data_IF_982460627524
#
_entry.id   IF_982460627524
#
_cell.length_a   1.000
_cell.length_b   1.000
_cell.length_c   1.000
_cell.angle_alpha   90.00
_cell.angle_beta   90.00
_cell.angle_gamma   90.00
#
_symmetry.space_group_name_H-M   'P 1'
#
loop_
_entity.id
_entity.type
_entity.pdbx_description
1 polymer ?
#
# COMPACT_ATOMS: atom_id res chain seq x y z
N UNK A 1 -18.76 9.94 25.00
CA UNK A 1 -16.86 9.71 25.40
C UNK A 1 -16.74 11.33 26.09
N UNK A 2 -15.90 11.31 26.72
CA UNK A 2 -15.39 12.08 27.51
C UNK A 2 -15.05 13.51 26.89
N UNK A 3 -15.90 14.58 27.19
CA UNK A 3 -15.28 15.56 26.32
C UNK A 3 -14.08 16.13 26.51
N UNK A 4 -13.97 16.64 25.13
CA UNK A 4 -12.10 16.79 25.03
C UNK A 4 -11.79 18.77 25.71
N UNK A 5 -11.06 18.39 26.61
CA UNK A 5 -10.72 19.51 27.51
C UNK A 5 -9.79 19.95 26.79
N UNK A 6 -9.76 21.33 26.39
CA UNK A 6 -8.81 22.06 25.99
C UNK A 6 -7.96 22.98 27.27
N UNK A 7 -8.32 22.77 27.92
CA UNK A 7 -8.08 24.12 29.18
C UNK A 7 -6.30 23.35 29.37
N UNK A 8 -6.41 22.23 29.46
CA UNK A 8 -4.91 21.81 29.72
C UNK A 8 -4.21 21.74 28.66
N UNK A 9 -4.33 21.70 27.43
CA UNK A 9 -3.96 21.76 26.24
C UNK A 9 -3.10 22.95 26.27
N UNK A 10 -4.21 24.17 26.36
CA UNK A 10 -3.79 25.93 26.03
C UNK A 10 -2.72 26.08 27.12
N UNK A 11 -3.22 25.35 28.37
CA UNK A 11 -2.47 25.82 29.65
C UNK A 11 -0.83 25.34 29.24
N UNK A 12 -0.74 24.16 28.46
CA UNK A 12 0.45 23.76 28.21
C UNK A 12 1.31 24.25 27.38
N UNK A 13 0.51 24.49 26.02
CA UNK A 13 1.04 25.67 24.56
C UNK A 13 1.40 26.83 25.52
N UNK A 14 0.47 27.77 26.30
CA UNK A 14 1.02 29.15 26.94
C UNK A 14 2.47 28.50 27.86
N UNK A 15 2.88 27.72 28.49
CA UNK A 15 4.00 27.73 29.22
C UNK A 15 5.02 27.84 28.57
N UNK A 16 4.74 26.64 27.40
CA UNK A 16 6.09 26.97 26.47
C UNK A 16 6.50 27.73 25.26
N UNK A 17 5.52 29.08 25.20
CA UNK A 17 5.66 29.98 23.90
C UNK A 17 6.84 30.45 24.31
N UNK A 18 7.40 31.25 24.92
CA UNK A 18 8.26 32.01 25.24
C UNK A 18 9.76 31.09 24.96
N UNK A 19 9.67 29.85 25.07
CA UNK A 19 11.17 29.32 25.00
C UNK A 19 11.11 27.92 24.38
N UNK A 20 9.77 27.69 24.01
CA UNK A 20 9.96 26.46 22.91
C UNK A 20 9.93 26.76 21.26
N UNK A 21 10.84 25.18 21.09
CA UNK A 21 10.91 24.94 19.41
C UNK A 21 9.33 24.83 18.95
N UNK A 22 8.94 24.22 18.05
CA UNK A 22 7.84 22.94 17.92
C UNK A 22 7.53 22.32 18.47
N UNK A 23 8.69 21.65 18.42
CA UNK A 23 8.94 19.91 19.16
C UNK A 23 8.45 20.13 20.89
N UNK A 24 8.96 21.45 21.44
CA UNK A 24 8.48 21.04 23.27
C UNK A 24 7.19 21.35 23.16
N UNK A 25 6.02 21.72 22.35
CA UNK A 25 4.67 21.76 22.25
C UNK A 25 3.97 20.12 21.40
N UNK A 26 4.89 19.47 21.66
CA UNK A 26 4.59 17.64 21.01
C UNK A 26 3.89 16.90 22.19
N UNK A 27 4.07 16.90 23.28
CA UNK A 27 3.14 16.04 23.96
C UNK A 27 2.18 16.93 24.34
N UNK A 28 1.87 17.92 24.72
CA UNK A 28 0.68 19.01 24.64
C UNK A 28 -0.76 18.43 23.53
N UNK A 29 0.14 18.16 22.45
CA UNK A 29 -0.80 17.63 21.33
C UNK A 29 -0.96 16.32 21.25
N UNK A 30 -0.01 15.63 21.28
CA UNK A 30 -0.06 14.01 21.37
C UNK A 30 -1.01 13.87 22.62
N UNK A 31 -1.06 14.31 23.91
CA UNK A 31 -1.89 14.14 25.12
C UNK A 31 -3.71 14.55 24.41
N UNK A 32 -3.41 15.28 23.70
CA UNK A 32 -4.72 15.98 22.92
C UNK A 32 -5.63 14.66 21.84
N UNK A 33 -4.88 13.99 21.23
CA UNK A 33 -5.04 13.24 20.43
C UNK A 33 -5.61 11.84 21.14
N UNK A 34 -4.31 11.66 22.03
CA UNK A 34 -4.73 9.90 22.47
C UNK A 34 -5.92 10.29 23.68
N UNK A 35 -6.19 11.63 24.13
CA UNK A 35 -7.91 11.40 25.05
C UNK A 35 -8.97 11.66 24.78
N UNK A 36 -9.47 11.31 23.53
CA UNK A 36 -10.99 11.06 23.09
C UNK A 36 -11.58 9.76 22.90
N UNK A 37 -10.60 8.68 22.72
CA UNK A 37 -11.38 7.19 22.64
C UNK A 37 -10.15 6.04 22.88
N UNK A 38 -11.12 5.57 23.29
CA UNK A 38 -9.90 4.19 23.55
C UNK A 38 -9.41 3.43 22.48
N UNK A 39 -8.23 2.90 22.73
CA UNK A 39 -6.89 2.40 21.86
C UNK A 39 -6.57 3.54 20.79
N UNK A 40 -6.70 4.87 20.65
CA UNK A 40 -6.17 5.89 20.16
C UNK A 40 -5.11 5.85 20.49
N UNK A 41 -3.57 5.76 19.96
CA UNK A 41 -2.06 6.53 19.84
C UNK A 41 -1.88 7.15 19.14
N UNK A 42 -1.33 8.11 19.23
CA UNK A 42 -0.39 9.26 18.23
C UNK A 42 1.17 8.92 18.90
N UNK A 43 1.99 8.70 17.76
CA UNK A 43 2.96 8.56 18.10
C UNK A 43 3.87 9.79 16.93
N UNK A 44 4.70 10.10 17.91
CA UNK A 44 6.19 11.31 17.25
C UNK A 44 7.21 10.81 16.90
N UNK A 45 7.29 11.27 15.27
CA UNK A 45 7.86 10.88 14.19
C UNK A 45 9.46 11.52 14.71
N UNK A 46 10.08 10.77 15.12
CA UNK A 46 11.88 11.13 15.49
C UNK A 46 12.43 11.52 14.26
N UNK A 47 12.41 10.93 13.38
CA UNK A 47 13.38 11.71 12.12
C UNK A 47 12.29 12.92 11.20
N UNK A 48 11.22 12.34 11.31
CA UNK A 48 10.16 13.69 10.92
C UNK A 48 10.38 13.90 9.08
N UNK A 49 10.42 14.86 8.52
CA UNK A 49 10.83 15.64 7.17
C UNK A 49 11.43 15.07 6.40
N UNK A 50 12.92 14.32 7.20
CA UNK A 50 13.35 13.46 6.73
C UNK A 50 13.14 12.01 5.60
N UNK A 51 12.45 11.51 6.97
CA UNK A 51 11.52 10.20 5.72
C UNK A 51 10.32 10.60 4.94
N UNK A 52 10.04 11.44 4.93
CA UNK A 52 9.12 12.23 4.30
C UNK A 52 7.83 11.69 4.77
N UNK A 53 7.43 11.60 5.70
CA UNK A 53 6.30 11.72 6.93
C UNK A 53 5.84 12.96 7.24
N UNK A 54 4.84 12.65 8.01
CA UNK A 54 4.27 14.67 8.61
C UNK A 54 4.71 13.72 10.29
N UNK A 55 4.72 14.76 11.01
CA UNK A 55 5.19 14.50 12.60
C UNK A 55 4.61 14.12 13.46
N UNK A 56 3.40 13.65 13.12
CA UNK A 56 2.65 12.36 13.97
C UNK A 56 2.04 11.29 12.95
N UNK A 57 2.25 9.95 13.72
CA UNK A 57 1.33 9.25 13.00
C UNK A 57 0.05 8.79 13.91
N UNK A 58 -0.94 8.62 13.62
CA UNK A 58 -2.57 8.62 14.80
C UNK A 58 -3.14 7.19 14.40
N UNK A 59 -2.76 6.13 15.39
CA UNK A 59 -3.29 5.04 15.26
C UNK A 59 -4.30 4.77 15.81
N UNK A 60 -5.15 3.78 15.75
CA UNK A 60 -6.25 3.11 16.59
C UNK A 60 -5.57 1.51 16.40
N UNK A 61 -5.42 1.19 17.81
CA UNK A 61 -4.90 0.00 17.86
C UNK A 61 -3.77 -0.13 16.97
N UNK A 62 -3.75 -1.39 16.08
CA UNK A 62 -2.64 -1.48 15.06
C UNK A 62 -3.13 -0.81 13.67
N UNK A 63 -4.01 -0.14 13.71
CA UNK A 63 -4.58 0.51 12.51
C UNK A 63 -4.28 1.94 12.33
N UNK A 64 -3.76 2.69 11.08
CA UNK A 64 -3.50 3.82 10.92
C UNK A 64 -5.10 4.26 10.82
N UNK A 65 -5.10 5.43 11.34
CA UNK A 65 -6.13 6.44 11.29
C UNK A 65 -5.93 7.75 10.77
N UNK A 66 -4.86 8.18 10.20
CA UNK A 66 -4.47 9.50 9.72
C UNK A 66 -2.52 9.89 10.35
N UNK A 67 -1.82 11.44 9.91
CA UNK A 67 -1.76 11.73 10.28
C UNK A 67 -1.67 13.55 10.67
N UNK A 68 -0.78 14.08 11.31
CA UNK A 68 -0.68 14.68 11.68
C UNK A 68 0.35 15.69 11.35
N UNK A 69 0.48 17.29 10.79
CA UNK A 69 1.34 17.62 10.93
C UNK A 69 1.64 19.42 11.42
N UNK A 70 2.70 19.72 12.52
CA UNK A 70 2.23 20.69 13.30
C UNK A 70 3.42 21.48 13.35
N UNK A 71 2.97 22.69 12.66
CA UNK A 71 4.21 24.32 13.18
C UNK A 71 3.98 25.13 14.00
N UNK A 72 5.08 25.68 13.71
CA UNK A 72 5.45 26.96 15.20
C UNK A 72 4.17 27.59 15.58
N UNK A 73 3.84 27.77 17.29
CA UNK A 73 2.65 28.39 17.24
C UNK A 73 2.66 29.71 17.11
N UNK A 74 1.23 29.86 16.22
CA UNK A 74 1.02 31.18 15.67
C UNK A 74 1.33 31.55 14.03
N UNK A 75 2.28 30.56 13.34
CA UNK A 75 2.66 30.64 12.31
C UNK A 75 2.07 30.70 10.93
N UNK A 76 1.36 31.29 9.78
CA UNK A 76 0.41 31.16 8.91
C UNK A 76 0.82 30.10 7.81
N UNK A 77 -0.81 29.51 8.57
CA UNK A 77 -1.00 28.10 7.34
C UNK A 77 -1.57 28.81 6.41
N UNK A 78 -1.92 29.38 5.69
CA UNK A 78 -1.96 29.55 4.47
C UNK A 78 -0.86 29.84 3.92
N UNK A 79 0.83 30.48 4.07
CA UNK A 79 1.26 29.98 3.25
C UNK A 79 1.89 28.40 3.36
N UNK A 80 2.10 28.07 4.53
CA UNK A 80 2.35 26.66 4.90
C UNK A 80 1.66 25.64 3.63
N UNK A 81 0.52 25.99 3.46
CA UNK A 81 -0.69 25.39 2.54
C UNK A 81 0.17 25.06 1.09
N UNK A 82 0.63 26.02 1.02
CA UNK A 82 1.36 26.50 -0.73
C UNK A 82 2.68 25.97 -0.65
N UNK A 83 3.32 25.73 0.51
CA UNK A 83 4.83 24.60 0.09
C UNK A 83 4.59 23.56 -0.38
N UNK A 84 5.49 23.02 -0.74
CA UNK A 84 5.86 21.48 -2.29
C UNK A 84 5.92 20.69 -1.27
N UNK A 85 6.60 20.60 0.17
CA UNK A 85 6.27 19.63 1.33
C UNK A 85 4.62 19.31 1.70
N UNK A 86 3.86 20.28 2.33
CA UNK A 86 2.35 20.07 2.12
C UNK A 86 1.88 19.41 0.88
N UNK A 87 1.64 20.30 -0.18
CA UNK A 87 1.44 19.88 -1.44
C UNK A 87 1.58 18.00 -1.56
N UNK A 88 2.83 17.98 -1.80
CA UNK A 88 3.06 16.16 -1.60
C UNK A 88 2.04 15.37 0.11
N UNK A 89 1.93 16.23 1.01
CA UNK A 89 1.29 15.49 2.32
C UNK A 89 -0.08 15.28 1.62
N UNK A 90 -0.50 16.32 1.12
CA UNK A 90 -2.16 16.22 0.73
C UNK A 90 -2.41 15.42 -0.48
N UNK A 91 -1.35 14.82 -1.38
CA UNK A 91 -1.53 14.12 -2.45
C UNK A 91 -1.35 12.87 -1.71
N UNK A 92 0.08 12.33 -0.86
CA UNK A 92 -0.09 11.32 -0.55
C UNK A 92 -0.62 10.68 1.09
N UNK A 93 -1.09 11.72 1.95
CA UNK A 93 -1.74 10.72 2.74
C UNK A 93 -3.33 11.72 2.88
N UNK A 94 -4.38 10.46 2.87
CA UNK A 94 -5.41 10.33 2.73
C UNK A 94 -6.03 11.32 4.04
N UNK A 95 -5.78 11.30 4.82
CA UNK A 95 -6.35 11.54 6.38
C UNK A 95 -5.37 12.47 6.81
N UNK A 96 -5.49 13.99 6.79
CA UNK A 96 -3.79 15.07 7.54
C UNK A 96 -4.79 15.89 7.94
N UNK A 97 -4.39 16.18 9.07
CA UNK A 97 -4.59 17.51 9.94
C UNK A 97 -2.82 18.07 9.86
N UNK A 98 -3.37 19.36 10.06
CA UNK A 98 -2.45 20.80 9.52
C UNK A 98 -2.66 21.56 11.41
N UNK A 99 -1.83 21.83 12.12
CA UNK A 99 -1.70 22.50 13.04
C UNK A 99 -0.96 23.48 13.31
N UNK A 100 -1.15 24.67 13.81
CA UNK A 100 0.01 25.70 14.54
C UNK A 100 -0.48 25.48 15.50
N UNK A 101 -1.16 24.97 16.40
CA UNK A 101 -1.61 24.60 17.89
C UNK A 101 -2.55 25.59 18.12
N UNK A 102 -2.90 26.47 17.60
CA UNK A 102 -4.05 27.67 17.72
C UNK A 102 -4.94 27.65 16.42
N UNK A 103 -4.51 26.90 14.97
CA UNK A 103 -5.70 26.79 14.21
C UNK A 103 -5.56 24.98 13.84
N UNK A 104 -6.45 24.68 13.00
CA UNK A 104 -6.60 23.28 12.70
C UNK A 104 -7.34 23.27 11.48
N UNK A 105 -6.55 22.34 10.63
CA UNK A 105 -7.20 22.26 9.45
C UNK A 105 -7.47 20.31 8.89
N UNK A 106 -8.27 20.49 8.88
CA UNK A 106 -8.49 18.75 8.57
C UNK A 106 -8.60 18.48 7.05
N UNK A 107 -7.79 17.64 6.71
CA UNK A 107 -7.87 17.22 5.09
C UNK A 107 -8.10 15.51 4.89
N UNK A 108 -9.46 15.50 4.04
CA UNK A 108 -9.24 14.34 3.24
C UNK A 108 -9.19 14.22 1.66
N UNK A 109 -8.19 12.72 1.60
CA UNK A 109 -8.05 12.48 -0.15
C UNK A 109 -7.46 14.17 -0.96
N UNK A 110 -6.34 15.27 0.53
CA UNK A 110 -6.05 16.38 -0.27
C UNK A 110 -7.17 17.37 -0.43
N UNK A 111 -8.52 17.29 -0.05
CA UNK A 111 -9.02 18.69 0.02
C UNK A 111 -9.39 18.95 1.52
N UNK A 112 -9.46 20.33 1.72
CA UNK A 112 -9.94 20.65 2.97
C UNK A 112 -11.20 20.77 3.15
N UNK A 113 -11.53 19.40 4.35
CA UNK A 113 -13.10 19.40 4.88
C UNK A 113 -13.42 20.62 6.15
N UNK A 114 -12.73 20.97 6.98
CA UNK A 114 -12.60 22.03 8.01
C UNK A 114 -11.70 22.15 8.51
N UNK A 115 -11.71 23.61 8.62
CA UNK A 115 -10.73 24.34 9.42
C UNK A 115 -11.51 25.32 10.43
N UNK A 116 -10.94 25.49 11.60
CA UNK A 116 -10.91 26.37 12.55
C UNK A 116 -10.05 26.77 13.72
N UNK A 117 -10.22 27.88 14.64
CA UNK A 117 -9.52 28.58 15.14
C UNK A 117 -9.65 28.38 16.45
N UNK A 118 -9.06 27.75 17.19
CA UNK A 118 -9.11 27.35 19.07
C UNK A 118 -9.06 28.04 19.83
N UNK A 119 -7.99 29.51 19.41
CA UNK A 119 -7.43 30.41 20.77
C UNK A 119 -7.39 31.33 19.49
N UNK A 120 -7.07 32.97 19.93
CA UNK A 120 -5.96 34.04 19.54
C UNK A 120 -4.95 33.91 20.62
N UNK A 121 -3.66 34.66 19.55
CA UNK A 121 -2.60 34.50 20.64
C UNK A 121 -2.69 36.34 20.37
N UNK A 122 -2.05 36.87 21.80
CA UNK A 122 -1.72 38.14 21.69
C UNK A 122 -0.49 38.49 22.60
N UNK A 123 0.71 37.76 22.14
CA UNK A 123 1.96 38.35 22.88
C UNK A 123 2.28 36.89 23.37
N UNK A 124 2.12 36.76 24.63
CA UNK A 124 2.24 34.98 25.63
C UNK A 124 0.62 35.25 26.20
N UNK A 125 0.30 35.61 25.88
CA UNK A 125 -1.27 35.16 26.18
C UNK A 125 -2.41 34.50 25.16
N UNK A 126 -3.13 33.48 25.00
CA UNK A 126 -3.95 32.78 24.66
C UNK A 126 -5.47 33.25 24.89
N UNK A 127 -5.93 33.72 24.19
CA UNK A 127 -7.43 33.67 24.17
C UNK A 127 -8.54 32.75 23.46
N UNK A 128 -9.11 31.84 24.31
CA UNK A 128 -9.55 30.91 23.32
C UNK A 128 -11.27 31.68 22.63
N UNK A 129 -11.26 30.69 21.69
CA UNK A 129 -12.18 31.22 20.39
C UNK A 129 -13.69 29.85 20.29
N UNK A 130 -13.14 29.18 20.15
CA UNK A 130 -13.96 28.00 19.39
C UNK A 130 -13.24 26.37 20.19
N UNK A 131 -14.08 25.64 21.19
CA UNK A 131 -13.36 24.65 21.48
C UNK A 131 -14.51 24.03 21.11
N UNK A 132 -15.83 23.85 20.40
CA UNK A 132 -16.16 23.11 20.32
C UNK A 132 -16.74 22.59 18.87
N UNK A 133 -16.46 23.31 18.08
CA UNK A 133 -15.65 22.87 16.30
C UNK A 133 -14.80 22.14 16.33
N UNK A 134 -13.30 22.55 17.32
CA UNK A 134 -12.39 21.83 16.90
C UNK A 134 -12.47 20.26 17.79
N UNK A 135 -13.22 20.30 18.87
CA UNK A 135 -13.57 18.79 19.16
C UNK A 135 -13.83 18.07 17.87
N UNK A 136 -15.17 18.84 17.45
CA UNK A 136 -16.13 18.31 16.48
C UNK A 136 -14.95 17.67 15.27
N UNK A 137 -14.02 18.58 15.17
CA UNK A 137 -12.85 18.31 13.52
C UNK A 137 -11.83 17.17 13.92
N UNK A 138 -11.40 16.82 15.39
CA UNK A 138 -10.66 16.14 16.25
C UNK A 138 -11.46 14.82 16.09
N UNK A 139 -12.82 15.01 16.36
CA UNK A 139 -13.55 13.82 16.42
C UNK A 139 -13.82 13.37 14.83
N UNK A 140 -13.75 13.75 14.55
CA UNK A 140 -14.05 13.87 12.65
C UNK A 140 -13.02 12.95 12.46
N UNK A 141 -11.69 13.40 12.23
CA UNK A 141 -10.59 12.88 11.88
C UNK A 141 -10.19 11.80 12.90
N UNK A 142 -10.11 11.48 13.52
CA UNK A 142 -9.76 10.52 14.56
C UNK A 142 -11.45 9.56 14.34
N UNK A 143 -12.52 9.57 14.29
CA UNK A 143 -13.66 8.82 13.81
C UNK A 143 -13.34 8.53 11.98
N UNK A 144 -12.57 9.24 11.32
CA UNK A 144 -12.65 8.71 9.77
C UNK A 144 -12.17 7.64 9.30
N UNK A 145 -13.30 6.51 9.42
CA UNK A 145 -12.95 5.44 8.54
C UNK A 145 -12.71 5.45 7.60
N UNK A 146 -12.65 6.36 6.31
CA UNK A 146 -12.13 6.42 4.82
C UNK A 146 -13.33 6.82 4.40
N UNK A 147 -13.01 7.07 3.05
CA UNK A 147 -14.18 6.14 2.29
C UNK A 147 -13.86 4.76 2.19
N UNK A 148 -14.65 4.17 2.97
CA UNK A 148 -14.38 2.56 2.77
C UNK A 148 -13.74 2.26 1.94
N UNK A 149 -12.65 1.65 1.58
CA UNK A 149 -11.78 1.11 0.59
C UNK A 149 -13.03 -0.58 0.08
N UNK A 150 -14.67 -0.02 0.07
CA UNK A 150 -15.40 -0.95 -0.58
C UNK A 150 -15.43 -1.30 -2.17
N UNK A 151 -14.42 -0.45 -2.50
CA UNK A 151 -14.76 -0.56 -4.05
C UNK A 151 -12.74 -1.15 -4.14
N UNK A 152 -12.59 -2.71 -4.87
CA UNK A 152 -11.16 -2.31 -5.41
C UNK A 152 -10.75 -1.39 -6.50
N UNK A 153 -11.68 -0.31 -7.15
CA UNK A 153 -10.73 0.87 -7.37
C UNK A 153 -10.30 1.87 -6.33
N UNK A 154 -11.17 1.89 -5.34
CA UNK A 154 -10.74 2.84 -3.91
C UNK A 154 -9.25 2.27 -3.50
N UNK A 155 -8.87 0.97 -3.57
CA UNK A 155 -7.85 0.44 -2.89
C UNK A 155 -6.66 1.02 -4.03
N UNK A 156 -7.45 0.50 -5.68
CA UNK A 156 -6.18 0.87 -6.61
C UNK A 156 -5.62 2.01 -6.59
N UNK A 157 -6.78 3.63 -6.04
CA UNK A 157 -5.68 4.72 -6.34
C UNK A 157 -5.38 5.06 -5.48
N UNK A 158 -5.76 4.12 -3.78
CA UNK A 158 -5.10 4.44 -2.44
C UNK A 158 -3.58 3.91 -2.48
N UNK A 159 -3.62 2.67 -2.98
CA UNK A 159 -2.02 2.37 -3.76
C UNK A 159 -1.53 2.93 -4.20
N UNK A 160 -1.60 3.59 -5.69
CA UNK A 160 -0.90 4.35 -6.54
C UNK A 160 -0.60 5.47 -5.87
N UNK A 161 -1.49 6.44 -4.87
CA UNK A 161 -1.19 7.33 -4.14
C UNK A 161 0.39 6.91 -3.25
N UNK A 162 0.26 5.54 -2.61
CA UNK A 162 1.29 5.08 -1.77
C UNK A 162 2.80 4.84 -2.43
N UNK A 163 2.61 4.50 -3.90
CA UNK A 163 3.24 3.88 -5.23
C UNK A 163 4.45 5.20 -5.25
N UNK A 164 3.28 6.08 -5.57
CA UNK A 164 3.92 7.57 -5.79
C UNK A 164 4.86 8.41 -4.81
N UNK A 165 4.48 8.17 -3.32
CA UNK A 165 4.83 8.59 -1.94
C UNK A 165 5.90 7.92 -1.84
N UNK A 166 6.21 6.60 -2.04
CA UNK A 166 7.59 5.85 -1.71
C UNK A 166 8.32 5.99 -2.57
N UNK A 167 8.31 6.42 -4.23
CA UNK A 167 8.77 6.61 -5.45
C UNK A 167 9.39 7.87 -4.89
N UNK A 168 9.06 8.83 -4.85
CA UNK A 168 9.40 10.00 -4.72
C UNK A 168 10.54 10.15 -3.52
N UNK A 169 10.13 9.62 -2.49
CA UNK A 169 10.80 9.46 -1.10
C UNK A 169 12.13 8.90 -1.44
N UNK A 170 11.87 7.75 -2.22
CA UNK A 170 13.23 6.68 -2.54
C UNK A 170 13.80 7.87 -3.78
N UNK A 171 12.98 8.56 -4.61
CA UNK A 171 14.11 9.21 -5.75
C UNK A 171 14.85 10.71 -5.05
N UNK A 172 14.40 10.80 -3.73
CA UNK A 172 15.19 12.46 -2.69
C UNK A 172 15.83 11.83 -2.23
N UNK A 173 15.69 10.60 -1.59
CA UNK A 173 16.88 9.60 -0.53
C UNK A 173 18.16 9.73 -1.39
N UNK A 174 17.51 8.83 -3.28
CA UNK A 174 18.82 8.69 -3.96
C UNK A 174 19.68 9.97 -4.20
N UNK A 175 18.79 10.85 -4.71
CA UNK A 175 19.53 12.55 -4.90
C UNK A 175 20.32 12.87 -3.82
N UNK A 176 20.31 12.60 -2.51
CA UNK A 176 21.22 12.88 -1.56
C UNK A 176 22.45 11.70 -1.32
N UNK A 177 22.37 10.70 -1.89
CA UNK A 177 23.00 9.74 -1.35
C UNK A 177 24.34 9.72 -2.55
N UNK A 178 25.43 9.35 -2.36
CA UNK A 178 26.24 8.94 -3.14
C UNK A 178 26.08 7.75 -3.94
N UNK A 179 26.97 7.16 -4.79
CA UNK A 179 26.49 5.91 -5.78
C UNK A 179 26.97 4.54 -4.95
N UNK A 180 27.80 4.65 -3.54
CA UNK A 180 27.74 3.64 -2.86
C UNK A 180 26.59 3.59 -1.61
N UNK A 181 25.99 4.69 -1.94
CA UNK A 181 25.12 4.87 -0.23
C UNK A 181 24.22 3.20 -0.39
N UNK A 182 23.91 3.16 0.99
CA UNK A 182 22.98 2.21 1.33
C UNK A 182 21.70 1.55 0.50
N UNK A 183 21.05 3.34 0.25
CA UNK A 183 19.76 2.84 -1.07
C UNK A 183 20.03 2.33 -2.57
N UNK A 184 21.28 2.81 -2.54
CA UNK A 184 22.07 2.25 -4.19
C UNK A 184 22.32 0.62 -4.09
N UNK A 185 23.29 0.46 -3.12
CA UNK A 185 23.07 -1.31 -2.67
C UNK A 185 22.01 -2.44 -1.90
N UNK A 186 20.70 -2.01 -1.55
CA UNK A 186 19.42 -2.54 -1.23
C UNK A 186 19.50 -3.29 -2.51
N UNK A 187 19.76 -4.85 -2.51
CA UNK A 187 19.25 -6.07 -3.06
C UNK A 187 17.67 -5.70 -2.89
N UNK A 188 16.83 -5.86 -3.07
CA UNK A 188 15.40 -6.22 -3.17
C UNK A 188 15.25 -7.74 -2.18
N UNK A 189 15.26 -7.22 -1.09
CA UNK A 189 15.13 -8.13 0.41
C UNK A 189 14.12 -7.89 1.05
N UNK A 190 12.74 -8.38 1.28
CA UNK A 190 11.86 -9.06 2.36
C UNK A 190 11.00 -7.52 2.50
N UNK A 191 9.59 -8.14 2.31
CA UNK A 191 8.43 -7.64 2.17
C UNK A 191 8.05 -6.47 1.67
N UNK A 192 8.18 -5.83 0.24
CA UNK A 192 7.13 -4.72 0.20
C UNK A 192 5.98 -4.71 0.64
N UNK A 193 5.46 -3.21 1.01
CA UNK A 193 4.66 -3.28 2.16
C UNK A 193 3.31 -3.27 1.43
N UNK A 194 3.69 -2.70 0.14
CA UNK A 194 2.47 -2.90 -0.84
C UNK A 194 1.93 -4.20 -0.80
N UNK A 195 2.25 -5.21 -0.83
CA UNK A 195 2.11 -6.81 -0.82
C UNK A 195 1.34 -7.12 0.64
N UNK A 196 1.59 -6.53 1.61
CA UNK A 196 1.19 -6.66 2.76
C UNK A 196 -0.38 -5.93 2.61
N UNK A 197 -0.76 -4.74 2.45
CA UNK A 197 -1.55 -4.44 2.40
C UNK A 197 -2.52 -4.29 1.49
N UNK A 198 -1.95 -5.41 0.29
CA UNK A 198 -2.60 -6.29 -0.71
C UNK A 198 -3.48 -7.40 0.13
N UNK A 199 -2.67 -8.30 0.81
CA UNK A 199 -2.86 -9.62 1.27
C UNK A 199 -3.80 -9.14 2.33
N UNK A 200 -3.79 -7.94 3.16
CA UNK A 200 -4.86 -7.87 4.40
C UNK A 200 -5.95 -6.95 3.62
N UNK A 201 -6.30 -6.63 2.39
CA UNK A 201 -7.27 -6.42 1.98
C UNK A 201 -8.11 -7.72 1.15
N UNK A 202 -7.06 -8.14 0.85
CA UNK A 202 -7.98 -9.89 0.38
C UNK A 202 -8.32 -10.65 0.83
N UNK A 203 -8.28 -10.12 2.63
CA UNK A 203 -8.41 -11.52 3.23
C UNK A 203 -9.95 -10.70 3.76
N UNK A 204 -10.18 -9.45 3.77
CA UNK A 204 -11.65 -8.25 3.93
C UNK A 204 -12.27 -8.57 3.33
N UNK A 205 -12.22 -8.63 1.96
CA UNK A 205 -12.47 -8.11 0.41
C UNK A 205 -13.51 -9.51 0.17
N UNK A 206 -13.18 -10.57 0.57
CA UNK A 206 -13.95 -12.25 0.19
C UNK A 206 -13.09 -13.08 0.84
N UNK A 207 -13.28 -13.01 1.90
CA UNK A 207 -12.85 -14.38 2.66
C UNK A 207 -13.54 -15.71 2.53
N UNK A 208 -14.41 -15.95 2.02
CA UNK A 208 -15.13 -17.15 1.12
C UNK A 208 -14.38 -17.49 -0.10
N UNK A 209 -14.08 -16.61 -0.74
CA UNK A 209 -13.41 -16.48 -2.21
C UNK A 209 -11.91 -17.04 -2.06
N UNK A 210 -11.31 -16.32 -0.82
CA UNK A 210 -9.85 -16.55 -0.16
C UNK A 210 -9.89 -17.92 0.40
N UNK A 211 -10.95 -18.53 0.81
CA UNK A 211 -10.60 -19.62 1.94
C UNK A 211 -10.93 -21.02 0.53
N UNK A 212 -11.68 -20.42 -0.63
CA UNK A 212 -12.11 -21.58 -1.61
C UNK A 212 -10.93 -21.71 -2.49
N UNK A 213 -10.18 -20.88 -3.00
CA UNK A 213 -9.20 -20.59 -4.20
C UNK A 213 -7.44 -21.29 -3.43
N UNK A 214 -7.87 -20.40 -2.44
CA UNK A 214 -6.06 -20.96 -1.33
C UNK A 214 -5.06 -19.76 -1.85
N UNK A 215 -5.41 -19.28 -2.68
CA UNK A 215 -4.43 -17.72 -3.19
C UNK A 215 -5.05 -16.08 -3.23
N UNK A 216 -4.34 -15.30 -3.42
CA UNK A 216 -5.02 -14.00 -3.73
C UNK A 216 -5.58 -13.77 -5.47
N UNK A 217 -6.52 -13.94 -5.81
CA UNK A 217 -6.66 -13.30 -6.98
C UNK A 217 -6.76 -11.97 -7.31
N UNK A 218 -6.33 -11.03 -8.17
CA UNK A 218 -5.85 -10.13 -8.43
C UNK A 218 -7.26 -9.28 -8.78
N UNK A 219 -8.52 -8.60 -7.90
CA UNK A 219 -9.74 -8.00 -8.11
C UNK A 219 -9.54 -7.37 -9.85
N UNK A 220 -10.65 -7.66 -10.61
CA UNK A 220 -11.03 -7.22 -11.38
C UNK A 220 -10.21 -5.36 -11.83
N UNK A 221 -10.89 -4.91 -10.53
CA UNK A 221 -10.88 -2.90 -10.54
C UNK A 221 -9.39 -2.79 -10.64
N UNK A 222 -8.76 -3.55 -9.70
CA UNK A 222 -7.65 -3.34 -9.55
C UNK A 222 -6.49 -3.55 -10.79
N UNK A 223 -6.80 -4.33 -11.44
CA UNK A 223 -6.28 -4.91 -12.73
C UNK A 223 -6.50 -4.21 -13.51
N UNK A 224 -8.15 -3.27 -13.74
CA UNK A 224 -8.46 -2.25 -14.32
C UNK A 224 -7.56 -1.06 -14.57
N UNK A 225 -7.21 -0.62 -13.05
CA UNK A 225 -6.73 0.62 -12.43
C UNK A 225 -5.06 0.56 -12.98
N UNK A 226 -4.60 -0.68 -12.79
CA UNK A 226 -2.84 -0.66 -13.15
C UNK A 226 -3.16 -0.16 -14.62
N UNK A 227 -3.94 -0.70 -15.47
CA UNK A 227 -3.96 -0.85 -16.92
C UNK A 227 -4.06 0.55 -17.48
N UNK A 228 -4.99 1.61 -16.58
CA UNK A 228 -5.44 2.91 -17.26
C UNK A 228 -4.50 3.25 -16.52
N UNK A 229 -3.81 2.90 -15.61
CA UNK A 229 -2.42 4.26 -15.33
C UNK A 229 -1.38 4.02 -16.21
N UNK A 230 -1.10 2.62 -16.41
CA UNK A 230 0.09 2.56 -17.91
C UNK A 230 -0.39 3.13 -18.83
N UNK A 231 -1.76 2.81 -19.58
CA UNK A 231 -1.94 3.66 -20.61
C UNK A 231 -2.01 4.97 -20.50
N UNK A 232 -1.97 5.84 -19.65
CA UNK A 232 -1.70 7.15 -19.31
C UNK A 232 -0.57 7.47 -19.33
N UNK A 233 0.15 6.99 -18.58
CA UNK A 233 1.87 7.05 -18.86
C UNK A 233 2.47 7.07 -20.21
N UNK A 234 2.11 6.00 -20.61
CA UNK A 234 2.36 5.56 -22.06
C UNK A 234 1.90 6.53 -22.82
N UNK A 235 0.98 7.58 -23.04
CA UNK A 235 0.57 8.25 -23.26
C UNK A 235 1.07 9.67 -23.02
N UNK A 236 1.94 9.95 -21.78
CA UNK A 236 2.09 11.17 -21.42
C UNK A 236 4.07 11.19 -21.35
N UNK A 237 4.62 10.07 -21.07
CA UNK A 237 5.76 10.12 -20.71
C UNK A 237 6.56 9.03 -22.18
N UNK A 238 6.01 8.47 -22.79
CA UNK A 238 6.57 7.33 -23.56
C UNK A 238 6.19 8.16 -25.38
N UNK A 239 5.52 9.06 -25.04
CA UNK A 239 5.22 9.51 -26.80
C UNK A 239 4.38 8.35 -27.69
N UNK A 240 3.60 7.51 -26.63
CA UNK A 240 2.63 6.63 -27.49
C UNK A 240 1.55 7.55 -27.41
N UNK A 241 1.05 7.79 -28.13
CA UNK A 241 -0.41 8.89 -28.19
C UNK A 241 -1.26 7.74 -28.06
N UNK A 242 -1.49 6.65 -28.65
CA UNK A 242 -2.28 5.30 -28.49
C UNK A 242 -2.51 4.82 -27.12
N UNK A 243 -1.52 4.88 -26.18
CA UNK A 243 -1.06 4.49 -25.15
C UNK A 243 -1.01 3.16 -25.25
N UNK A 244 -1.63 2.17 -24.19
CA UNK A 244 -1.56 0.55 -24.65
C UNK A 244 -2.35 0.52 -26.52
N UNK A 245 -2.77 1.15 -26.75
CA UNK A 245 -3.27 0.92 -27.78
C UNK A 245 -2.29 0.87 -28.87
N UNK A 246 -1.43 1.99 -28.75
CA UNK A 246 -0.14 1.89 -29.58
C UNK A 246 0.69 1.32 -30.40
N UNK A 247 0.26 0.65 -31.51
CA UNK A 247 1.25 -0.87 -32.07
C UNK A 247 2.30 -0.64 -32.79
N UNK A 248 3.13 0.77 -32.04
CA UNK A 248 4.72 0.69 -32.81
C UNK A 248 5.74 -0.11 -31.89
N UNK A 249 4.78 -0.74 -31.19
CA UNK A 249 5.77 -2.24 -29.63
C UNK A 249 5.21 -3.22 -29.54
N UNK A 250 3.98 -3.26 -30.03
CA UNK A 250 2.68 -4.11 -29.15
C UNK A 250 2.76 -4.22 -27.67
N UNK A 251 2.96 -3.33 -27.20
CA UNK A 251 3.20 -3.23 -25.64
C UNK A 251 1.07 -3.30 -25.20
N UNK A 252 0.47 -3.03 -25.74
CA UNK A 252 -0.99 -3.21 -25.20
C UNK A 252 -1.67 -4.67 -25.46
N UNK A 253 -1.21 -5.22 -26.38
CA UNK A 253 -1.14 -7.04 -26.40
C UNK A 253 -0.70 -7.96 -25.78
N UNK A 254 0.98 -7.54 -25.08
CA UNK A 254 1.66 -8.17 -24.54
C UNK A 254 0.57 -7.83 -23.04
N UNK A 255 0.35 -6.48 -22.66
CA UNK A 255 -0.43 -5.84 -21.40
C UNK A 255 -1.88 -6.81 -20.85
N UNK A 256 -2.66 -6.72 -22.10
CA UNK A 256 -4.04 -7.77 -22.33
C UNK A 256 -3.91 -9.25 -22.30
N UNK A 257 -3.01 -9.74 -22.66
CA UNK A 257 -2.24 -10.82 -22.16
C UNK A 257 -1.76 -11.41 -21.06
N UNK A 258 -1.16 -10.42 -20.21
CA UNK A 258 -1.24 -10.87 -18.90
C UNK A 258 -2.08 -10.71 -18.04
N UNK A 259 -3.19 -9.95 -18.30
CA UNK A 259 -4.11 -9.40 -17.58
C UNK A 259 -5.08 -10.59 -17.57
N UNK A 260 -5.62 -11.39 -18.86
CA UNK A 260 -6.18 -12.38 -18.96
C UNK A 260 -5.58 -13.71 -18.86
N UNK A 261 -4.16 -13.80 -18.51
CA UNK A 261 -3.42 -15.29 -17.75
C UNK A 261 -4.06 -14.99 -16.18
N UNK A 262 -3.80 -13.44 -15.60
CA UNK A 262 -4.03 -13.30 -13.94
C UNK A 262 -5.71 -13.78 -13.65
N UNK A 263 -6.55 -12.83 -14.70
CA UNK A 263 -7.76 -13.12 -14.68
C UNK A 263 -8.43 -14.88 -14.86
N UNK A 264 -7.52 -15.64 -15.01
CA UNK A 264 -7.63 -17.04 -15.49
C UNK A 264 -8.37 -17.11 -16.62
N UNK A 265 -8.75 -16.17 -17.49
CA UNK A 265 -9.82 -15.68 -18.61
C UNK A 265 -8.47 -16.72 -19.66
N UNK A 266 -7.47 -16.63 -19.90
CA UNK A 266 -6.66 -17.11 -21.06
C UNK A 266 -7.19 -18.38 -21.87
N UNK A 267 -7.08 -18.45 -22.91
CA UNK A 267 -7.25 -20.13 -23.51
C UNK A 267 -5.99 -20.83 -23.40
N UNK A 268 -4.86 -19.83 -23.19
CA UNK A 268 -3.94 -20.92 -22.88
C UNK A 268 -3.39 -21.70 -21.75
N UNK A 269 -4.28 -21.53 -20.84
CA UNK A 269 -4.54 -21.71 -19.61
C UNK A 269 -5.02 -23.23 -19.53
N UNK A 270 -5.58 -23.30 -20.80
CA UNK A 270 -5.91 -24.91 -21.27
C UNK A 270 -4.79 -26.30 -21.54
N UNK A 271 -3.94 -25.33 -22.19
CA UNK A 271 -2.65 -26.08 -22.38
C UNK A 271 -1.61 -26.19 -21.27
N UNK A 272 -2.50 -27.49 -20.85
CA UNK A 272 -1.85 -27.79 -19.37
C UNK A 272 -0.22 -28.64 -19.98
N UNK A 273 0.81 -28.06 -18.96
CA UNK A 273 2.14 -28.73 -19.05
C UNK A 273 2.47 -29.23 -18.20
N UNK A 274 1.68 -29.45 -17.11
CA UNK A 274 2.12 -30.38 -15.90
C UNK A 274 1.06 -31.62 -15.80
N UNK A 275 1.23 -32.83 -15.07
CA UNK A 275 0.46 -34.11 -15.00
C UNK A 275 0.44 -34.42 -13.30
N UNK A 276 -0.80 -34.46 -13.03
CA UNK A 276 -0.75 -34.85 -11.05
C UNK A 276 -0.40 -36.69 -11.61
N UNK A 277 0.24 -37.10 -10.73
CA UNK A 277 1.24 -38.44 -10.93
C UNK A 277 1.11 -38.89 -9.57
N UNK A 278 1.34 -40.18 -9.32
CA UNK A 278 1.31 -41.38 -8.45
C UNK A 278 0.35 -42.06 -7.75
N UNK A 279 0.37 -42.59 -6.60
CA UNK A 279 -0.98 -43.47 -6.04
C UNK A 279 -1.22 -43.01 -4.59
N UNK A 280 -2.25 -42.74 -4.51
CA UNK A 280 -2.77 -42.27 -3.53
C UNK A 280 -3.83 -41.05 -3.39
N UNK A 281 -3.98 -40.59 -2.22
CA UNK A 281 -5.35 -39.84 -2.17
C UNK A 281 -4.62 -38.42 -2.50
N UNK A 282 -5.41 -36.99 -3.06
CA UNK A 282 -5.00 -35.90 -2.85
C UNK A 282 -4.96 -34.85 -1.94
N UNK A 283 -4.72 -35.96 -0.37
CA UNK A 283 -4.48 -34.91 0.72
C UNK A 283 -3.39 -33.78 0.87
N UNK A 284 -3.51 -33.00 0.75
CA UNK A 284 -1.97 -32.27 1.46
C UNK A 284 -1.36 -32.09 2.68
N UNK A 285 -0.39 -33.16 2.26
CA UNK A 285 -0.06 -33.29 4.28
C UNK A 285 1.32 -32.67 4.41
N UNK A 286 2.26 -32.66 2.96
CA UNK A 286 3.59 -32.17 3.04
C UNK A 286 3.64 -30.98 2.09
N UNK A 287 4.88 -30.42 1.38
CA UNK A 287 4.93 -29.76 0.23
C UNK A 287 6.17 -29.61 -0.21
N UNK A 288 6.94 -30.94 -0.81
CA UNK A 288 8.79 -30.63 -1.34
C UNK A 288 8.53 -30.37 -2.89
N UNK A 289 9.43 -30.03 -3.30
CA UNK A 289 9.99 -29.67 -4.34
C UNK A 289 11.37 -30.61 -4.80
N UNK A 290 11.34 -31.09 -5.75
CA UNK A 290 12.55 -32.08 -6.23
C UNK A 290 13.02 -31.53 -8.18
N UNK A 291 14.00 -30.17 -7.87
CA UNK A 291 14.52 -29.90 -9.42
C UNK A 291 14.78 -30.39 -10.08
N UNK A 292 15.65 -31.93 -9.83
CA UNK A 292 16.18 -32.85 -10.63
C UNK A 292 14.74 -32.98 -11.44
N UNK A 293 13.82 -33.99 -10.53
CA UNK A 293 12.80 -34.15 -11.17
C UNK A 293 11.51 -33.51 -12.04
N UNK A 294 11.71 -32.21 -11.88
CA UNK A 294 10.74 -31.37 -11.92
C UNK A 294 9.33 -31.69 -11.10
N UNK A 295 9.44 -31.73 -9.94
CA UNK A 295 8.36 -32.31 -9.59
C UNK A 295 8.13 -31.96 -8.12
N UNK A 296 7.07 -31.20 -7.67
CA UNK A 296 6.10 -31.17 -6.37
C UNK A 296 5.21 -32.07 -5.63
N UNK A 297 5.82 -32.40 -4.74
CA UNK A 297 5.23 -33.18 -4.03
C UNK A 297 3.56 -32.80 -2.70
N UNK A 298 3.02 -33.59 -2.96
CA UNK A 298 1.94 -33.16 -2.13
C UNK A 298 1.69 -33.61 -0.47
N UNK A 299 1.96 -35.10 -0.39
CA UNK A 299 2.42 -36.29 0.07
C UNK A 299 3.05 -36.93 -0.16
N UNK A 300 3.52 -38.25 0.30
CA UNK A 300 4.68 -39.23 0.35
C UNK A 300 4.61 -39.92 -1.29
N UNK A 301 3.03 -40.16 -1.83
CA UNK A 301 2.90 -40.98 -2.62
C UNK A 301 2.15 -40.12 -4.28
N UNK A 302 2.14 -38.66 -4.09
CA UNK A 302 0.88 -37.73 -4.83
C UNK A 302 2.58 -36.63 -5.01
N UNK A 303 1.99 -36.43 -6.83
CA UNK A 303 3.15 -35.47 -6.63
C UNK A 303 2.51 -34.78 -8.47
N UNK A 304 2.98 -33.14 -8.71
CA UNK A 304 2.59 -33.03 -9.79
C UNK A 304 4.26 -32.70 -10.74
N UNK A 305 3.95 -33.15 -11.55
CA UNK A 305 5.14 -33.28 -12.96
C UNK A 305 5.02 -32.07 -13.64
N UNK A 306 6.81 -31.43 -14.51
CA UNK A 306 6.61 -30.88 -15.16
C UNK A 306 6.75 -29.29 -15.00
N UNK A 307 6.93 -28.87 -13.11
CA UNK A 307 7.47 -27.83 -13.00
C UNK A 307 8.90 -27.50 -12.34
N UNK A 308 9.10 -26.88 -13.65
CA UNK A 308 10.53 -26.35 -13.96
C UNK A 308 11.11 -25.71 -12.89
N UNK A 309 12.62 -25.73 -11.84
CA UNK A 309 12.73 -24.38 -11.02
C UNK A 309 12.46 -22.86 -11.30
N UNK A 310 13.02 -22.77 -12.38
CA UNK A 310 12.19 -21.57 -12.32
C UNK A 310 11.13 -20.73 -12.14
N UNK A 311 9.96 -21.52 -12.60
CA UNK A 311 8.09 -21.81 -12.73
C UNK A 311 7.94 -21.84 -10.59
N UNK A 312 8.78 -22.46 -10.23
CA UNK A 312 8.84 -23.08 -8.79
C UNK A 312 9.24 -21.71 -8.18
N UNK A 313 10.26 -21.01 -8.54
CA UNK A 313 11.12 -20.23 -7.98
C UNK A 313 10.50 -18.83 -7.97
N UNK A 314 9.44 -18.90 -8.85
CA UNK A 314 9.02 -17.53 -9.20
C UNK A 314 7.93 -16.86 -8.14
N UNK A 315 8.04 -15.73 -7.40
CA UNK A 315 7.81 -14.91 -6.61
C UNK A 315 6.94 -13.51 -7.15
N UNK A 316 6.29 -13.36 -6.67
CA UNK A 316 5.03 -11.91 -6.68
C UNK A 316 5.05 -11.45 -4.66
N UNK A 317 6.02 -10.32 -4.62
CA UNK A 317 6.79 -10.17 -3.60
C UNK A 317 7.19 -10.99 -3.00
N UNK A 318 7.40 -10.94 -1.46
CA UNK A 318 7.70 -12.10 -0.82
C UNK A 318 7.71 -13.08 -0.77
N UNK A 319 6.26 -13.95 -1.74
CA UNK A 319 6.07 -14.91 -1.57
C UNK A 319 6.17 -16.12 -2.59
N UNK A 320 6.24 -17.31 -2.58
CA UNK A 320 6.58 -17.82 -3.44
C UNK A 320 5.20 -18.70 -4.17
N UNK A 321 4.98 -18.66 -5.41
CA UNK A 321 3.20 -18.77 -5.40
C UNK A 321 2.77 -20.11 -5.70
N UNK A 322 3.78 -20.92 -5.83
CA UNK A 322 2.84 -22.43 -6.13
C UNK A 322 3.34 -23.11 -4.92
N UNK A 323 4.86 -22.91 -4.07
CA UNK A 323 4.58 -23.62 -2.56
C UNK A 323 3.63 -22.81 -1.65
N UNK A 324 3.54 -21.11 -1.66
CA UNK A 324 2.14 -20.76 -0.88
C UNK A 324 0.96 -21.07 -1.10
N UNK A 325 0.78 -21.34 -1.94
CA UNK A 325 -1.26 -22.12 -2.63
C UNK A 325 -1.58 -24.12 -2.29
N UNK A 326 0.54 -24.79 -2.04
CA UNK A 326 -0.03 -25.76 -1.45
C UNK A 326 -0.21 -25.83 -0.01
N UNK A 327 0.52 -24.98 0.76
CA UNK A 327 1.17 -24.68 2.45
C UNK A 327 -0.38 -23.97 2.63
N UNK A 328 -1.01 -23.15 2.33
CA UNK A 328 -2.46 -22.62 2.66
C UNK A 328 -3.59 -23.88 2.60
N UNK A 329 -3.48 -24.87 1.58
CA UNK A 329 -4.37 -25.95 1.52
C UNK A 329 -3.66 -27.04 2.76
N UNK A 330 -2.39 -26.90 2.92
CA UNK A 330 -2.07 -28.45 3.84
C UNK A 330 -2.83 -27.91 5.08
N UNK A 331 -2.13 -26.53 5.61
CA UNK A 331 -2.67 -25.80 6.75
C UNK A 331 -4.22 -26.05 7.10
N UNK A 332 -5.16 -25.71 6.29
CA UNK A 332 -6.64 -26.30 5.70
C UNK A 332 -7.01 -27.65 6.12
N UNK A 333 -5.51 -28.41 6.33
CA UNK A 333 -5.87 -29.87 6.19
C UNK A 333 -6.98 -30.66 4.94
N UNK A 334 -6.89 -29.49 3.71
CA UNK A 334 -7.69 -29.77 2.70
C UNK A 334 -7.16 -31.01 1.53
N UNK A 335 -7.80 -31.82 1.52
CA UNK A 335 -7.78 -32.56 -0.08
C UNK A 335 -8.18 -31.83 -1.24
N UNK A 336 -7.29 -32.36 -2.21
CA UNK A 336 -7.79 -31.06 -3.76
C UNK A 336 -9.04 -31.82 -4.73
N UNK A 337 -9.57 -31.35 -5.03
CA UNK A 337 -10.75 -31.44 -5.75
C UNK A 337 -10.33 -32.09 -6.91
N UNK A 338 -10.86 -32.51 -8.24
CA UNK A 338 -10.50 -32.23 -9.27
C UNK A 338 -10.44 -30.64 -10.41
N UNK A 339 -11.09 -29.92 -9.90
CA UNK A 339 -10.71 -28.55 -9.70
C UNK A 339 -9.75 -27.89 -9.46
N UNK A 340 -9.57 -28.48 -7.83
CA UNK A 340 -8.47 -27.81 -7.44
C UNK A 340 -7.61 -28.33 -8.01
N UNK A 341 -6.80 -29.31 -8.77
CA UNK A 341 -5.83 -29.97 -9.38
C UNK A 341 -6.00 -29.19 -10.42
N UNK A 342 -6.98 -29.26 -11.33
CA UNK A 342 -6.65 -28.42 -12.80
C UNK A 342 -6.78 -26.69 -12.30
N UNK A 343 -6.89 -26.55 -11.88
CA UNK A 343 -6.52 -25.06 -11.16
C UNK A 343 -5.02 -24.37 -10.85
N UNK A 344 -4.50 -25.39 -9.97
CA UNK A 344 -3.25 -25.63 -9.70
C UNK A 344 -2.44 -25.52 -11.10
N UNK A 345 -2.35 -26.78 -11.88
CA UNK A 345 -1.78 -26.80 -13.08
C UNK A 345 -2.29 -25.83 -13.97
N UNK A 346 -3.66 -25.15 -14.03
CA UNK A 346 -3.32 -23.74 -14.73
C UNK A 346 -2.87 -22.33 -14.46
N UNK A 347 -2.65 -22.36 -12.87
CA UNK A 347 -1.37 -21.33 -12.31
C UNK A 347 -0.15 -21.47 -12.93
N UNK A 348 0.33 -22.94 -12.85
CA UNK A 348 1.26 -23.17 -13.35
C UNK A 348 2.06 -22.95 -14.48
N UNK A 349 0.64 -22.96 -15.53
CA UNK A 349 0.70 -22.54 -16.95
C UNK A 349 0.74 -20.91 -17.05
N UNK A 350 -0.46 -20.43 -16.29
CA UNK A 350 -0.15 -19.11 -16.14
C UNK A 350 1.33 -18.05 -15.36
N UNK A 351 2.38 -18.69 -14.32
CA UNK A 351 3.39 -18.43 -14.31
C UNK A 351 4.24 -18.15 -15.39
N UNK A 352 4.37 -19.73 -15.94
CA UNK A 352 4.98 -19.59 -17.17
C UNK A 352 5.40 -18.96 -18.76
N UNK A 353 3.36 -18.69 -18.70
CA UNK A 353 3.63 -17.58 -19.88
C UNK A 353 3.56 -16.09 -19.04
N UNK A 354 3.62 -15.87 -17.82
CA UNK A 354 4.28 -14.67 -17.35
C UNK A 354 5.43 -14.31 -17.69
N UNK A 355 6.20 -15.41 -17.08
CA UNK A 355 7.81 -15.05 -17.28
C UNK A 355 8.03 -14.54 -19.05
N UNK A 356 7.26 -15.66 -19.56
CA UNK A 356 7.67 -15.04 -21.09
C UNK A 356 7.44 -13.97 -21.66
N UNK A 357 6.02 -13.80 -21.36
CA UNK A 357 5.86 -12.10 -21.56
C UNK A 357 6.46 -11.03 -21.09
N UNK A 358 7.05 -11.09 -19.81
CA UNK A 358 8.07 -10.04 -19.14
C UNK A 358 9.35 -10.30 -19.98
N UNK A 359 9.72 -11.34 -20.33
CA UNK A 359 10.89 -11.38 -21.27
C UNK A 359 10.58 -10.66 -22.78
N UNK A 360 9.37 -11.03 -23.18
CA UNK A 360 8.99 -9.95 -24.43
C UNK A 360 9.13 -8.66 -24.25
N UNK A 361 8.49 -8.33 -23.14
CA UNK A 361 7.95 -6.73 -22.65
C UNK A 361 9.36 -6.26 -22.67
N UNK A 362 10.31 -6.99 -21.97
CA UNK A 362 12.24 -6.65 -21.45
C UNK A 362 12.42 -6.07 -22.96
N UNK A 363 12.37 -6.84 -24.42
CA UNK A 363 12.90 -6.57 -24.93
C UNK A 363 12.65 -5.55 -26.07
N UNK A 364 11.19 -5.52 -25.70
CA UNK A 364 10.45 -4.06 -26.49
C UNK A 364 11.10 -2.98 -25.86
N UNK A 365 11.93 -2.90 -24.32
CA UNK A 365 11.66 -1.82 -23.77
C UNK A 365 13.31 -2.19 -23.53
N UNK A 366 14.65 -2.09 -24.07
CA UNK A 366 15.71 -2.83 -23.70
C UNK A 366 16.46 -1.58 -22.68
N UNK A 367 15.89 -0.58 -22.22
CA UNK A 367 16.40 0.34 -21.49
C UNK A 367 15.50 1.74 -20.96
N UNK A 368 15.67 2.03 -19.91
CA UNK A 368 15.18 3.66 -19.77
C UNK A 368 16.50 4.62 -19.36
N UNK A 369 16.17 6.12 -19.99
CA UNK A 369 15.25 6.21 -21.43
C UNK A 369 15.32 5.77 -22.15
N UNK A 370 14.07 5.24 -23.16
CA UNK A 370 13.99 4.74 -24.32
C UNK A 370 14.62 5.79 -25.58
N UNK A 371 15.91 5.78 -25.57
CA UNK A 371 16.83 6.02 -26.43
C UNK A 371 15.70 7.06 -28.15
#
# INVERSE_FOLDING_TARGET
MPSLSFDAYLKSIQKNLQKGSERSHYPALKDLLDAPADGIDAVIEEKGNKAGIPDFTVKRRELLVGYVEAKDVGLDLDQIEKTEQLQRYLEAFPNLVLTNYLEFRWYVNGKRRQKDVLADRSGNKLQVRATDKIAALLDQFLNYTGEIISSPEDLARQMARLTKAIRLATATALEGEDKNGELHQLKPRQEDPVVHFYETFLAAYNAALRKSRGVYYTPEPVVSFIVRSVDAILKDRFDLPLGLADNAKDLGGKGQALVDLHLMKSKQLNKLITKMSGNGDNAVTEVTYNATEQRVYINKDRYFEGITPDVWAFKIGGYQVLDKWLKDRKKAKRTLSFDDVLHYQKVVVALKETMQLMQEIDQLIPGFPIE
#
